data_IF_074785175940
#
_entry.id   IF_074785175940
#
_cell.length_a   1.000
_cell.length_b   1.000
_cell.length_c   1.000
_cell.angle_alpha   90.00
_cell.angle_beta   90.00
_cell.angle_gamma   90.00
#
_symmetry.space_group_name_H-M   'P 1'
#
loop_
_entity.id
_entity.type
_entity.pdbx_description
1 polymer ?
#
# COMPACT_ATOMS: atom_id res chain seq x y z
N UNK A 1 29.38 -13.34 -54.45
CA UNK A 1 28.40 -12.65 -53.93
C UNK A 1 27.15 -13.13 -53.13
N UNK A 2 26.87 -13.81 -53.94
CA UNK A 2 25.74 -14.71 -53.35
C UNK A 2 25.23 -15.62 -52.64
N UNK A 3 27.01 -16.49 -52.67
CA UNK A 3 27.81 -16.98 -51.75
C UNK A 3 28.02 -16.40 -50.53
N UNK A 4 28.03 -15.09 -50.28
CA UNK A 4 28.12 -14.23 -48.86
C UNK A 4 27.09 -14.09 -48.06
N UNK A 5 26.02 -13.69 -49.31
CA UNK A 5 24.97 -13.27 -48.84
C UNK A 5 23.78 -14.49 -47.72
N UNK A 6 24.48 -15.68 -48.84
CA UNK A 6 24.19 -16.95 -47.93
C UNK A 6 24.55 -17.48 -46.73
N UNK A 7 25.74 -17.60 -47.08
CA UNK A 7 26.30 -17.08 -45.48
C UNK A 7 26.11 -16.46 -44.08
N UNK A 8 25.78 -14.93 -44.53
CA UNK A 8 25.48 -14.21 -43.59
C UNK A 8 23.77 -14.14 -43.16
N UNK A 9 23.31 -14.81 -44.23
CA UNK A 9 21.94 -15.68 -43.78
C UNK A 9 21.93 -16.38 -42.54
N UNK A 10 22.27 -17.48 -43.18
CA UNK A 10 22.66 -18.86 -42.06
C UNK A 10 23.07 -18.71 -40.76
N UNK A 11 23.90 -17.60 -40.75
CA UNK A 11 24.89 -17.44 -39.54
C UNK A 11 23.37 -16.53 -38.72
N UNK A 12 22.66 -15.52 -39.60
CA UNK A 12 21.45 -15.06 -38.83
C UNK A 12 20.83 -15.56 -38.51
N UNK A 13 20.24 -16.94 -39.43
CA UNK A 13 19.26 -18.03 -38.49
C UNK A 13 20.14 -19.15 -37.66
N UNK A 14 20.92 -19.01 -38.05
CA UNK A 14 21.20 -20.27 -36.60
C UNK A 14 21.86 -19.04 -35.61
N UNK A 15 22.19 -18.16 -35.32
CA UNK A 15 22.00 -17.08 -34.56
C UNK A 15 20.61 -16.64 -33.80
N UNK A 16 19.57 -16.88 -34.57
CA UNK A 16 18.46 -16.73 -34.09
C UNK A 16 17.84 -18.44 -33.25
N UNK A 17 18.24 -18.83 -33.91
CA UNK A 17 17.92 -20.46 -33.54
C UNK A 17 18.88 -20.67 -31.87
N UNK A 18 19.68 -20.31 -32.05
CA UNK A 18 20.94 -20.00 -30.80
C UNK A 18 19.95 -19.05 -29.55
N UNK A 19 19.37 -18.38 -30.24
CA UNK A 19 18.62 -16.96 -29.21
C UNK A 19 17.38 -18.08 -28.38
N UNK A 20 16.51 -18.88 -29.58
CA UNK A 20 15.25 -19.39 -29.32
C UNK A 20 15.09 -20.65 -28.65
N UNK A 21 16.54 -21.15 -28.37
CA UNK A 21 16.99 -22.14 -27.66
C UNK A 21 17.52 -21.95 -26.19
N UNK A 22 18.17 -20.15 -26.09
CA UNK A 22 18.36 -20.37 -24.53
C UNK A 22 17.61 -19.32 -23.81
N UNK A 23 16.60 -18.97 -25.23
CA UNK A 23 14.98 -18.71 -24.13
C UNK A 23 14.27 -19.64 -23.56
N UNK A 24 14.51 -21.13 -24.40
CA UNK A 24 13.48 -22.20 -24.09
C UNK A 24 14.19 -23.11 -22.80
N UNK A 25 15.56 -22.34 -22.42
CA UNK A 25 15.71 -23.46 -20.84
C UNK A 25 16.02 -22.13 -19.92
N UNK A 26 15.36 -20.89 -19.94
CA UNK A 26 14.82 -20.20 -18.65
C UNK A 26 13.51 -20.98 -17.95
N UNK A 27 14.17 -21.73 -16.98
CA UNK A 27 13.81 -21.97 -15.70
C UNK A 27 12.59 -21.01 -15.53
N UNK A 28 11.31 -21.36 -14.41
CA UNK A 28 10.60 -20.32 -13.47
C UNK A 28 11.79 -20.04 -12.18
N UNK A 29 12.74 -20.85 -11.73
CA UNK A 29 13.99 -20.63 -10.88
C UNK A 29 14.33 -19.67 -11.20
N UNK A 30 15.10 -19.01 -12.33
CA UNK A 30 15.85 -18.28 -13.02
C UNK A 30 15.39 -16.88 -13.12
N UNK A 31 13.70 -17.21 -13.36
CA UNK A 31 12.98 -16.09 -13.20
C UNK A 31 12.62 -15.17 -11.53
N UNK A 32 12.99 -15.90 -10.89
CA UNK A 32 12.57 -15.24 -9.35
C UNK A 32 13.83 -14.60 -8.81
N UNK A 33 13.92 -13.30 -8.98
CA UNK A 33 15.15 -12.41 -8.86
C UNK A 33 14.85 -12.10 -7.30
N UNK A 34 16.14 -13.19 -6.46
CA UNK A 34 16.39 -12.69 -4.79
C UNK A 34 17.21 -11.62 -4.81
N UNK A 35 17.72 -10.73 -5.35
CA UNK A 35 19.20 -9.90 -4.87
C UNK A 35 18.61 -8.97 -3.40
N UNK A 36 17.38 -9.26 -3.33
CA UNK A 36 16.92 -8.01 -2.23
C UNK A 36 16.16 -9.13 -0.61
N UNK A 37 16.25 -10.55 -1.18
CA UNK A 37 15.87 -10.90 0.13
C UNK A 37 16.60 -10.87 0.80
N UNK A 38 16.09 -10.62 2.27
CA UNK A 38 16.63 -10.77 3.94
C UNK A 38 16.96 -11.95 4.08
N UNK A 39 16.15 -13.12 4.29
CA UNK A 39 15.66 -14.32 4.51
C UNK A 39 15.70 -15.40 3.45
N UNK A 40 16.44 -16.46 3.35
CA UNK A 40 16.16 -17.39 2.68
C UNK A 40 14.71 -17.53 2.36
N UNK A 41 13.87 -17.86 1.32
CA UNK A 41 12.55 -18.25 0.99
C UNK A 41 12.36 -19.61 1.17
N UNK A 42 11.28 -19.72 2.09
CA UNK A 42 11.02 -21.34 2.93
C UNK A 42 10.26 -22.13 1.19
N UNK A 43 9.83 -23.62 1.75
CA UNK A 43 10.44 -24.00 0.39
C UNK A 43 8.19 -23.78 0.24
N UNK A 44 7.72 -23.55 0.82
CA UNK A 44 5.97 -23.21 0.69
C UNK A 44 6.12 -21.56 -0.65
N UNK A 45 7.19 -20.77 0.06
CA UNK A 45 7.35 -19.36 -0.79
C UNK A 45 7.91 -19.80 -2.15
N UNK A 46 8.81 -20.74 -2.13
CA UNK A 46 9.38 -21.07 -3.15
C UNK A 46 8.23 -21.65 -4.31
N UNK A 47 7.44 -22.87 -3.72
CA UNK A 47 6.46 -23.45 -4.45
C UNK A 47 5.74 -22.48 -5.06
N UNK A 48 5.51 -21.27 -4.32
CA UNK A 48 4.06 -20.53 -4.79
C UNK A 48 4.86 -19.71 -5.86
N UNK A 49 6.09 -18.98 -5.70
CA UNK A 49 6.57 -18.26 -6.98
C UNK A 49 7.08 -19.11 -7.89
N UNK A 50 7.40 -20.15 -8.16
CA UNK A 50 7.01 -21.06 -9.11
C UNK A 50 6.08 -21.23 -9.79
N UNK A 51 4.84 -21.25 -9.11
CA UNK A 51 3.50 -21.38 -9.17
C UNK A 51 3.14 -20.39 -10.16
N UNK A 52 3.55 -18.89 -9.99
CA UNK A 52 3.17 -17.38 -10.24
C UNK A 52 4.08 -17.21 -11.74
N UNK A 53 5.33 -18.50 -11.80
CA UNK A 53 5.88 -18.05 -13.00
C UNK A 53 5.62 -19.16 -14.40
N UNK A 54 5.20 -20.12 -13.72
CA UNK A 54 4.71 -21.60 -14.58
C UNK A 54 4.18 -20.82 -16.10
N UNK A 55 3.04 -20.48 -15.99
CA UNK A 55 1.87 -20.06 -17.03
C UNK A 55 2.19 -19.48 -18.09
N UNK A 56 3.14 -18.59 -17.64
CA UNK A 56 4.03 -17.35 -18.70
C UNK A 56 5.29 -17.16 -18.89
N UNK A 57 5.98 -18.11 -19.89
CA UNK A 57 7.71 -17.50 -20.14
C UNK A 57 7.80 -15.76 -19.85
N UNK A 58 7.11 -15.11 -20.41
CA UNK A 58 7.17 -13.26 -20.28
C UNK A 58 6.95 -12.64 -19.16
N UNK A 59 6.93 -13.35 -17.72
CA UNK A 59 6.85 -12.95 -16.32
C UNK A 59 8.18 -13.08 -15.82
N UNK A 60 8.39 -12.19 -14.49
CA UNK A 60 9.18 -12.26 -13.62
C UNK A 60 8.90 -11.66 -12.44
N UNK A 61 9.83 -11.96 -11.35
CA UNK A 61 9.09 -11.73 -9.80
C UNK A 61 10.43 -11.18 -9.00
N UNK A 62 10.52 -10.16 -8.57
CA UNK A 62 10.99 -9.60 -7.36
C UNK A 62 11.02 -9.82 -5.89
N UNK A 63 11.40 -10.30 -5.34
CA UNK A 63 11.04 -10.90 -3.95
C UNK A 63 11.40 -10.00 -3.07
N UNK A 64 10.92 -9.14 -2.05
CA UNK A 64 10.94 -8.27 -1.24
C UNK A 64 12.02 -8.71 0.18
N UNK A 65 12.47 -7.85 0.51
CA UNK A 65 12.82 -8.37 2.37
C UNK A 65 11.99 -8.53 3.24
N UNK A 66 10.96 -8.07 3.16
CA UNK A 66 9.85 -8.45 4.05
C UNK A 66 8.70 -9.55 3.32
N UNK A 67 8.83 -10.40 2.89
CA UNK A 67 8.61 -11.29 2.12
C UNK A 67 7.79 -12.26 2.80
N UNK A 68 6.55 -12.78 2.57
CA UNK A 68 6.07 -14.07 3.73
C UNK A 68 4.84 -14.41 3.16
N UNK A 69 4.40 -15.80 3.43
CA UNK A 69 3.38 -16.22 3.14
C UNK A 69 2.26 -15.70 4.76
N UNK A 70 1.27 -14.91 4.48
CA UNK A 70 0.31 -14.58 5.45
C UNK A 70 -0.17 -15.82 5.87
N UNK A 71 -1.01 -15.25 7.09
CA UNK A 71 -1.82 -16.11 7.93
C UNK A 71 -3.28 -17.00 6.99
N UNK A 72 -3.37 -16.26 6.04
CA UNK A 72 -4.74 -16.63 4.86
C UNK A 72 -3.88 -17.54 3.55
N UNK A 73 -2.59 -17.77 3.34
CA UNK A 73 -1.85 -18.42 2.67
C UNK A 73 -1.40 -17.02 1.61
N UNK A 74 -1.75 -16.79 1.92
CA UNK A 74 -1.54 -15.56 0.74
C UNK A 74 0.31 -14.82 0.55
N UNK A 75 1.10 -15.30 -0.81
CA UNK A 75 2.47 -14.83 -0.56
C UNK A 75 2.26 -13.16 -0.75
N UNK A 76 3.21 -12.42 0.13
CA UNK A 76 2.79 -11.12 0.07
C UNK A 76 4.60 -10.31 0.13
N UNK A 77 4.82 -9.20 -0.20
CA UNK A 77 6.05 -8.77 0.04
C UNK A 77 6.73 -9.03 -1.46
N UNK A 78 6.40 -9.09 -2.75
CA UNK A 78 6.76 -8.85 -4.23
C UNK A 78 6.87 -7.64 -5.06
N UNK A 79 7.43 -7.58 -6.16
CA UNK A 79 6.83 -7.20 -7.16
C UNK A 79 6.61 -8.26 -8.63
N UNK A 80 5.73 -8.75 -9.09
CA UNK A 80 5.72 -9.22 -10.10
C UNK A 80 5.04 -8.63 -11.44
N UNK A 81 6.02 -8.94 -12.97
CA UNK A 81 6.04 -8.35 -13.75
C UNK A 81 5.69 -8.83 -15.08
N UNK A 82 4.81 -9.04 -15.61
CA UNK A 82 4.08 -9.19 -16.91
C UNK A 82 4.10 -7.93 -18.41
N UNK A 83 4.63 -8.91 -19.68
CA UNK A 83 4.34 -7.68 -20.71
C UNK A 83 2.64 -7.64 -20.35
N UNK A 84 2.95 -6.27 -21.13
CA UNK A 84 1.16 -6.03 -21.61
C UNK A 84 0.14 -6.96 -22.32
N UNK A 85 0.84 -7.37 -23.12
CA UNK A 85 0.30 -8.69 -24.39
C UNK A 85 -0.12 -10.08 -23.42
N UNK A 86 0.65 -10.01 -22.56
CA UNK A 86 0.03 -11.76 -21.26
C UNK A 86 -1.23 -11.57 -21.32
N UNK A 87 -1.83 -12.81 -21.05
CA UNK A 87 -3.24 -13.21 -20.53
C UNK A 87 -3.13 -12.07 -18.72
N UNK A 88 -4.15 -11.48 -18.74
CA UNK A 88 -4.60 -10.69 -17.31
C UNK A 88 -5.23 -12.02 -16.19
N UNK A 89 -5.59 -13.71 -16.93
CA UNK A 89 -5.47 -14.57 -15.79
C UNK A 89 -4.19 -15.12 -14.96
N UNK A 90 -3.07 -14.30 -15.42
CA UNK A 90 -1.77 -14.71 -14.71
C UNK A 90 -1.37 -13.85 -14.02
N UNK A 91 -2.31 -12.62 -13.71
CA UNK A 91 -1.87 -11.53 -12.76
C UNK A 91 -2.55 -12.11 -11.30
N UNK A 92 -1.31 -12.07 -10.44
CA UNK A 92 -1.74 -12.28 -9.22
C UNK A 92 -2.22 -10.99 -8.16
N UNK A 93 -3.60 -10.68 -8.82
CA UNK A 93 -3.97 -9.41 -8.28
C UNK A 93 -4.62 -10.23 -6.96
N UNK A 94 -4.37 -9.02 -5.72
CA UNK A 94 -4.79 -9.41 -4.45
C UNK A 94 -6.71 -8.94 -4.18
N UNK A 95 -6.94 -9.79 -3.28
CA UNK A 95 -8.62 -8.82 -2.65
C UNK A 95 -8.50 -7.82 -2.04
N UNK A 96 -6.87 -7.32 -1.77
CA UNK A 96 -6.80 -6.03 -1.17
C UNK A 96 -5.88 -4.59 -2.35
N UNK A 97 -6.41 -5.11 -3.56
CA UNK A 97 -5.97 -3.86 -4.43
C UNK A 97 -6.29 -2.41 -3.79
N UNK A 98 -5.21 -1.88 -3.95
CA UNK A 98 -5.23 -0.44 -4.19
C UNK A 98 -5.30 0.12 -2.50
N UNK A 99 -5.02 -0.75 -1.53
CA UNK A 99 -5.06 -0.79 -0.54
C UNK A 99 -3.50 0.08 -0.04
N UNK A 100 -3.40 1.08 0.84
CA UNK A 100 -2.44 1.99 1.12
C UNK A 100 -2.39 2.62 2.34
N UNK A 101 -1.75 2.96 2.60
CA UNK A 101 -1.15 4.28 3.79
C UNK A 101 -1.49 5.71 3.11
N UNK A 102 -2.09 6.48 3.91
CA UNK A 102 -2.53 7.85 3.58
C UNK A 102 -2.60 8.97 4.23
N UNK A 103 -1.19 9.66 4.32
CA UNK A 103 -0.84 11.02 5.71
C UNK A 103 -1.50 12.30 5.57
N UNK A 104 -1.93 12.82 5.96
CA UNK A 104 -2.64 13.97 5.99
C UNK A 104 -1.71 14.50 7.36
N UNK A 105 -0.58 16.39 7.28
CA UNK A 105 -0.38 16.49 8.33
C UNK A 105 -1.04 17.99 8.29
N UNK A 106 -1.52 17.55 9.93
CA UNK A 106 -2.11 19.16 10.74
C UNK A 106 -1.86 20.33 10.79
N UNK A 107 -2.52 21.73 10.25
CA UNK A 107 -2.07 22.85 10.22
C UNK A 107 -1.46 23.12 11.77
N UNK A 108 -0.44 23.89 12.21
CA UNK A 108 0.17 24.17 13.41
C UNK A 108 -0.75 25.44 13.80
N UNK A 109 -1.38 25.46 14.67
CA UNK A 109 -2.50 26.74 15.54
C UNK A 109 -1.56 28.05 15.58
N UNK A 110 0.30 28.01 15.26
CA UNK A 110 0.65 29.64 15.81
C UNK A 110 1.13 30.30 14.67
N UNK A 111 0.76 30.14 13.17
CA UNK A 111 1.59 30.80 11.76
C UNK A 111 3.55 30.40 12.34
N UNK A 112 4.18 31.12 11.41
CA UNK A 112 5.45 30.94 11.66
C UNK A 112 6.07 31.43 12.74
N UNK A 113 5.29 32.33 13.72
CA UNK A 113 5.90 33.51 14.54
C UNK A 113 5.43 32.36 16.45
N UNK A 114 5.13 31.12 15.90
CA UNK A 114 5.37 30.59 17.69
C UNK A 114 7.53 30.08 18.00
N UNK A 115 7.71 30.56 18.72
CA UNK A 115 9.35 30.86 18.69
C UNK A 115 9.43 29.21 19.24
N UNK A 116 8.75 28.41 19.70
CA UNK A 116 9.33 27.38 20.30
C UNK A 116 9.15 25.85 19.58
N UNK A 117 8.65 25.85 18.16
CA UNK A 117 8.62 24.34 17.72
C UNK A 117 7.54 22.98 18.04
N UNK A 118 7.30 23.72 18.83
CA UNK A 118 6.31 22.59 19.74
C UNK A 118 4.33 22.74 19.10
N UNK A 119 4.47 21.86 19.44
CA UNK A 119 3.04 21.65 18.98
C UNK A 119 1.82 21.34 20.30
N UNK A 120 1.09 22.48 20.90
CA UNK A 120 0.65 22.25 21.69
C UNK A 120 -0.81 21.26 21.68
N UNK A 121 -0.95 21.01 20.78
CA UNK A 121 -2.59 19.99 20.72
C UNK A 121 -2.07 18.79 20.96
N UNK A 122 -0.79 18.65 20.43
CA UNK A 122 0.03 16.99 20.78
C UNK A 122 0.07 16.84 22.21
N UNK A 123 0.22 17.79 22.67
CA UNK A 123 0.44 17.95 24.27
C UNK A 123 -1.06 17.51 24.78
N UNK A 124 -1.84 18.13 24.71
CA UNK A 124 -3.16 18.08 25.05
C UNK A 124 -3.63 17.03 24.46
N UNK A 125 -4.05 16.39 23.74
CA UNK A 125 -4.52 15.50 23.27
C UNK A 125 -3.52 13.94 23.96
N UNK A 126 -1.86 14.05 24.37
CA UNK A 126 -1.51 13.22 25.33
C UNK A 126 -1.43 13.23 26.52
N UNK A 127 -2.28 14.53 27.02
CA UNK A 127 -3.00 14.51 28.37
C UNK A 127 -3.76 14.03 28.61
N UNK A 128 -5.09 13.62 27.64
CA UNK A 128 -6.21 13.03 28.07
C UNK A 128 -6.58 11.74 27.15
N UNK A 129 -5.57 10.72 26.85
CA UNK A 129 -5.97 9.74 26.50
C UNK A 129 -7.46 8.79 26.31
N UNK A 130 -7.96 8.98 27.33
CA UNK A 130 -9.53 8.98 27.81
C UNK A 130 -10.36 9.67 26.90
N UNK A 131 -10.50 10.28 26.74
CA UNK A 131 -11.01 11.36 25.88
C UNK A 131 -11.27 11.02 24.63
N UNK A 132 -9.60 10.95 24.23
CA UNK A 132 -8.93 10.63 22.49
C UNK A 132 -9.66 9.45 22.28
N UNK A 133 -9.86 8.10 23.49
CA UNK A 133 -10.61 6.77 22.97
C UNK A 133 -11.62 6.70 22.70
N UNK A 134 -12.05 8.00 23.40
CA UNK A 134 -14.12 7.75 23.23
C UNK A 134 -14.37 8.09 21.82
N UNK A 135 -13.48 9.57 21.67
CA UNK A 135 -13.75 10.29 20.22
C UNK A 135 -13.46 8.69 19.37
N UNK A 136 -12.32 8.18 19.10
CA UNK A 136 -12.10 7.68 18.31
C UNK A 136 -13.07 6.41 17.63
N UNK A 137 -13.21 5.50 19.17
CA UNK A 137 -14.53 5.07 19.03
C UNK A 137 -15.68 5.54 18.66
N UNK A 138 -15.90 6.39 18.94
CA UNK A 138 -17.39 6.73 18.12
C UNK A 138 -17.35 7.33 16.64
N UNK A 139 -15.85 7.66 16.05
CA UNK A 139 -15.63 8.04 14.17
C UNK A 139 -15.86 6.33 14.06
N UNK A 140 -15.22 5.49 14.46
CA UNK A 140 -15.15 4.55 14.27
C UNK A 140 -16.26 3.52 14.01
N UNK A 141 -16.95 3.37 15.04
CA UNK A 141 -18.50 3.17 15.42
C UNK A 141 -19.60 3.75 13.85
N UNK A 142 -19.59 5.27 13.55
CA UNK A 142 -19.88 5.87 12.66
C UNK A 142 -19.64 5.30 11.54
N UNK A 143 -18.29 5.28 11.25
CA UNK A 143 -17.73 4.80 9.46
C UNK A 143 -18.23 3.36 9.49
N UNK A 144 -18.40 2.65 10.50
CA UNK A 144 -19.19 0.64 10.58
C UNK A 144 -20.38 0.79 10.14
N UNK A 145 -21.13 1.79 11.09
CA UNK A 145 -23.01 2.06 10.45
C UNK A 145 -23.04 2.47 9.40
N UNK A 146 -22.47 3.52 8.90
CA UNK A 146 -22.58 4.25 7.42
C UNK A 146 -22.41 3.39 6.35
N UNK A 147 -21.00 2.48 6.72
CA UNK A 147 -20.56 1.68 5.66
C UNK A 147 -21.44 0.20 5.42
N UNK A 148 -22.11 -0.09 6.08
CA UNK A 148 -23.62 -1.33 5.68
C UNK A 148 -24.20 -0.67 5.33
N UNK A 149 -24.41 0.53 5.33
CA UNK A 149 -25.74 0.88 3.90
C UNK A 149 -25.25 1.69 2.85
N UNK A 150 -23.96 1.74 3.03
CA UNK A 150 -23.96 2.62 1.48
C UNK A 150 -22.41 1.98 0.82
N UNK A 151 -22.34 0.69 0.77
CA UNK A 151 -21.01 0.28 0.12
C UNK A 151 -20.73 0.61 -1.33
N UNK A 152 -19.38 0.82 -0.90
CA UNK A 152 -18.74 1.26 -2.41
C UNK A 152 -18.56 -0.15 -3.20
N UNK A 153 -19.02 -0.20 -4.46
CA UNK A 153 -19.00 -1.10 -5.40
C UNK A 153 -18.83 -0.55 -6.47
N UNK A 154 -18.25 -1.35 -7.82
CA UNK A 154 -18.70 -0.69 -9.21
C UNK A 154 -19.67 -0.51 -9.65
N UNK A 155 -20.86 -0.46 -9.30
CA UNK A 155 -22.36 0.33 -9.52
C UNK A 155 -21.80 2.27 -9.11
N UNK A 156 -21.07 2.23 -8.25
CA UNK A 156 -20.71 3.77 -8.02
C UNK A 156 -19.85 4.46 -9.25
N UNK A 157 -19.34 3.43 -10.16
CA UNK A 157 -18.13 4.17 -10.90
C UNK A 157 -19.33 5.43 -11.68
N UNK A 158 -18.24 6.37 -12.48
CA UNK A 158 -19.51 7.07 -13.45
C UNK A 158 -19.95 6.45 -14.66
N UNK A 159 -20.83 6.60 -14.82
CA UNK A 159 -21.78 6.37 -15.67
C UNK A 159 -21.33 7.64 -16.88
N UNK A 160 -20.56 7.39 -18.30
CA UNK A 160 -19.59 8.01 -18.93
C UNK A 160 -20.30 7.49 -19.78
N UNK A 161 -21.91 7.19 -19.70
CA UNK A 161 -22.89 7.45 -20.89
C UNK A 161 -22.70 8.30 -21.84
N UNK A 162 -22.55 8.86 -23.55
CA UNK A 162 -22.57 9.53 -23.86
C UNK A 162 -23.81 9.93 -24.34
N UNK A 163 -24.62 10.77 -23.54
CA UNK A 163 -25.83 11.24 -23.39
C UNK A 163 -26.39 11.45 -25.11
N UNK A 164 -26.43 10.73 -26.11
CA UNK A 164 -27.06 10.88 -27.33
C UNK A 164 -28.59 10.59 -26.74
N UNK A 165 -28.82 12.29 -26.64
CA UNK A 165 -30.17 12.45 -27.18
C UNK A 165 -30.98 11.77 -28.20
N UNK A 166 -32.51 12.10 -28.16
CA UNK A 166 -32.74 11.46 -29.54
C UNK A 166 -33.19 12.75 -30.49
N UNK A 167 -32.72 14.01 -30.53
CA UNK A 167 -32.45 15.31 -30.88
C UNK A 167 -31.25 15.85 -31.52
N UNK A 168 -30.08 14.79 -30.98
CA UNK A 168 -28.96 15.37 -31.90
C UNK A 168 -27.94 16.32 -30.68
N UNK A 169 -28.04 16.68 -30.62
CA UNK A 169 -27.40 17.79 -29.97
C UNK A 169 -26.69 17.21 -28.59
N UNK A 170 -25.46 17.00 -28.40
CA UNK A 170 -24.63 16.52 -27.50
C UNK A 170 -24.14 18.03 -26.84
N UNK A 171 -24.95 18.05 -25.31
CA UNK A 171 -24.52 18.79 -24.82
C UNK A 171 -23.72 18.37 -24.03
N UNK A 172 -22.12 18.26 -24.09
CA UNK A 172 -20.80 18.38 -23.57
C UNK A 172 -21.67 19.10 -21.32
N UNK A 173 -22.35 18.01 -20.51
CA UNK A 173 -22.55 18.32 -19.18
C UNK A 173 -21.30 17.89 -18.90
N UNK A 174 -19.99 18.78 -19.30
CA UNK A 174 -18.38 18.31 -18.84
C UNK A 174 -18.79 18.16 -17.11
N UNK A 175 -19.10 18.71 -16.51
CA UNK A 175 -19.16 18.62 -14.97
C UNK A 175 -19.61 17.11 -14.56
N UNK A 176 -19.92 16.34 -15.25
CA UNK A 176 -20.58 14.98 -14.11
C UNK A 176 -20.38 14.03 -14.92
N UNK A 177 -18.78 14.03 -15.70
CA UNK A 177 -18.21 12.51 -16.28
C UNK A 177 -17.17 12.04 -15.44
N UNK A 178 -17.29 12.73 -14.59
CA UNK A 178 -16.25 12.13 -13.45
C UNK A 178 -16.87 11.82 -12.10
N UNK A 179 -17.61 12.51 -11.53
CA UNK A 179 -18.73 11.83 -10.30
C UNK A 179 -19.40 10.21 -10.63
N UNK A 180 -19.04 10.32 -9.22
CA UNK A 180 -19.79 8.53 -8.68
C UNK A 180 -21.36 8.21 -8.87
N UNK A 181 -21.75 7.53 -9.80
CA UNK A 181 -22.87 7.67 -10.05
C UNK A 181 -23.81 6.81 -8.78
N UNK A 182 -23.90 6.67 -7.54
CA UNK A 182 -24.08 6.25 -6.48
C UNK A 182 -23.33 6.65 -5.38
N UNK A 183 -24.15 7.00 -3.87
CA UNK A 183 -23.33 7.39 -2.70
C UNK A 183 -22.90 6.53 -2.41
N UNK A 184 -21.64 6.23 -1.80
CA UNK A 184 -21.07 5.00 -1.01
C UNK A 184 -20.38 5.96 -0.05
N UNK A 185 -20.48 5.30 1.24
CA UNK A 185 -19.72 5.77 2.33
C UNK A 185 -18.16 4.82 2.52
N UNK A 186 -17.20 5.75 3.28
CA UNK A 186 -15.89 4.36 3.52
C UNK A 186 -15.89 3.33 4.57
N UNK A 187 -15.76 2.32 4.13
CA UNK A 187 -15.16 1.28 5.01
C UNK A 187 -14.31 1.31 6.23
N UNK A 188 -14.22 0.54 7.33
CA UNK A 188 -13.38 0.69 8.57
C UNK A 188 -11.94 0.12 7.82
N UNK A 189 -11.28 1.18 8.11
CA UNK A 189 -9.83 0.89 7.63
C UNK A 189 -9.11 -0.12 8.40
N UNK A 190 -7.98 -0.78 8.26
CA UNK A 190 -7.47 -1.81 8.47
C UNK A 190 -6.46 -1.01 9.63
N UNK A 191 -6.00 0.52 10.02
CA UNK A 191 -6.21 1.38 11.01
C UNK A 191 -6.16 2.97 10.36
N UNK A 192 -6.83 3.92 11.60
CA UNK A 192 -6.71 5.20 11.67
C UNK A 192 -6.30 5.82 12.85
N UNK A 193 -5.31 6.59 12.91
CA UNK A 193 -4.62 7.18 13.61
C UNK A 193 -4.20 9.03 14.12
N UNK A 194 -3.85 9.36 15.06
CA UNK A 194 -3.34 10.48 14.91
C UNK A 194 -2.03 10.57 15.64
N UNK A 195 -0.88 10.64 15.26
CA UNK A 195 0.53 10.29 15.22
C UNK A 195 1.20 12.38 15.78
N UNK A 196 2.18 11.38 16.35
CA UNK A 196 3.16 12.88 16.22
C UNK A 196 4.51 12.73 16.33
N UNK A 197 5.28 13.35 15.60
CA UNK A 197 6.96 13.15 14.74
C UNK A 197 7.80 14.81 15.28
N UNK A 198 8.97 14.06 15.20
CA UNK A 198 9.56 15.65 15.05
C UNK A 198 10.28 15.21 13.64
N UNK A 199 10.14 16.84 12.74
CA UNK A 199 10.80 16.71 11.46
C UNK A 199 11.48 17.88 11.45
N UNK A 200 12.56 17.56 10.69
CA UNK A 200 13.52 18.72 10.64
C UNK A 200 12.82 19.68 9.48
N UNK A 201 12.43 21.29 9.61
CA UNK A 201 12.16 22.08 8.28
C UNK A 201 13.17 22.84 7.57
N UNK A 202 13.00 22.47 6.30
CA UNK A 202 13.57 22.79 4.85
C UNK A 202 14.34 24.09 5.42
N UNK A 203 14.18 24.69 5.97
CA UNK A 203 14.14 26.33 6.39
C UNK A 203 15.15 26.18 7.78
N UNK A 204 16.49 26.13 7.87
CA UNK A 204 17.69 26.13 8.98
C UNK A 204 17.65 25.27 9.86
N UNK A 205 17.21 23.91 9.25
CA UNK A 205 17.12 22.58 10.05
C UNK A 205 16.52 22.51 11.38
N UNK A 206 15.72 23.20 11.65
CA UNK A 206 14.81 23.36 12.91
C UNK A 206 14.08 22.45 13.32
N UNK A 207 14.13 21.79 14.03
CA UNK A 207 13.40 20.63 14.22
C UNK A 207 11.77 21.18 15.13
N UNK A 208 10.94 20.65 14.32
CA UNK A 208 9.35 20.98 14.88
C UNK A 208 8.94 19.84 15.36
N UNK A 209 8.54 19.56 16.19
CA UNK A 209 7.31 18.83 16.75
C UNK A 209 5.88 19.47 16.09
N UNK A 210 5.18 18.29 14.90
CA UNK A 210 4.07 17.97 14.07
C UNK A 210 3.14 17.19 14.17
N UNK A 211 2.05 17.29 14.51
CA UNK A 211 0.93 16.27 13.98
C UNK A 211 0.42 15.75 12.93
N UNK A 212 0.20 14.33 12.73
CA UNK A 212 -0.07 13.45 11.80
C UNK A 212 -1.42 12.97 12.04
N UNK A 213 -2.52 12.97 10.92
CA UNK A 213 -3.75 11.62 10.90
C UNK A 213 -3.00 10.47 10.00
N UNK A 214 -2.64 9.18 10.18
CA UNK A 214 -2.62 8.45 8.91
C UNK A 214 -3.59 7.29 9.25
N UNK A 215 -4.23 7.17 7.98
CA UNK A 215 -4.87 6.14 8.16
C UNK A 215 -4.50 5.18 6.58
N UNK A 216 -4.30 3.91 7.13
CA UNK A 216 -4.37 2.81 6.34
C UNK A 216 -5.69 1.55 5.73
N UNK A 217 -5.58 1.62 4.60
CA UNK A 217 -7.15 0.71 3.85
C UNK A 217 -7.40 1.00 2.77
N UNK A 218 -8.02 0.42 2.26
CA UNK A 218 -8.95 0.55 0.98
C UNK A 218 -10.32 0.64 1.11
N UNK A 219 -11.17 -0.52 -0.05
CA UNK A 219 -12.20 -0.47 -0.04
C UNK A 219 -12.90 -2.63 0.05
N UNK A 220 -12.72 -2.82 0.83
CA UNK A 220 -12.70 -4.28 0.69
C UNK A 220 -13.44 -4.64 -0.42
N UNK A 221 -15.09 -4.15 -0.17
CA UNK A 221 -16.03 -4.97 -1.01
C UNK A 221 -15.69 -4.65 -2.89
N UNK A 222 -15.15 -3.37 -2.94
CA UNK A 222 -14.89 -3.26 -4.93
C UNK A 222 -13.51 -3.77 -5.19
N UNK A 223 -12.75 -3.95 -4.08
CA UNK A 223 -11.46 -4.61 -4.25
C UNK A 223 -11.73 -5.69 -4.34
N UNK A 224 -13.04 -6.99 -3.57
CA UNK A 224 -13.21 -8.13 -3.76
C UNK A 224 -14.11 -8.16 -5.25
N UNK A 225 -14.63 -7.56 -5.25
CA UNK A 225 -15.26 -7.57 -6.89
C UNK A 225 -14.25 -7.05 -8.30
N UNK A 226 -13.67 -6.47 -7.67
CA UNK A 226 -12.12 -6.37 -8.75
C UNK A 226 -11.62 -7.72 -8.87
N UNK A 227 -11.30 -8.56 -7.50
CA UNK A 227 -10.72 -9.50 -8.03
C UNK A 227 -11.49 -10.86 -8.65
N UNK A 228 -13.20 -10.95 -8.18
CA UNK A 228 -13.83 -11.95 -8.77
C UNK A 228 -13.87 -11.65 -10.58
N UNK A 229 -14.02 -10.28 -10.99
CA UNK A 229 -13.63 -9.89 -12.20
C UNK A 229 -12.96 -10.39 -12.90
N UNK A 230 -11.51 -10.21 -12.66
CA UNK A 230 -9.88 -10.68 -13.05
C UNK A 230 -10.23 -12.36 -12.97
N UNK A 231 -10.89 -13.20 -12.05
CA UNK A 231 -11.31 -14.60 -12.83
C UNK A 231 -11.82 -14.67 -13.38
N UNK A 232 -13.21 -13.99 -13.74
CA UNK A 232 -14.12 -14.78 -14.45
C UNK A 232 -13.95 -13.95 -15.80
N UNK A 233 -12.90 -12.77 -16.07
CA UNK A 233 -12.42 -12.60 -17.45
C UNK A 233 -11.26 -13.47 -18.08
N UNK A 234 -10.58 -14.01 -16.78
CA UNK A 234 -9.30 -14.94 -17.55
C UNK A 234 -8.10 -14.47 -18.05
N UNK A 235 -8.76 -15.67 -19.71
CA UNK A 235 -7.66 -15.20 -20.12
C UNK A 235 -8.33 -14.57 -21.52
N UNK A 236 -9.59 -13.71 -21.69
CA UNK A 236 -10.32 -12.85 -22.57
C UNK A 236 -9.66 -11.64 -22.68
N UNK A 237 -8.93 -11.04 -21.66
CA UNK A 237 -7.92 -9.67 -21.68
C UNK A 237 -6.59 -9.86 -21.39
N UNK A 238 -5.66 -8.94 -21.65
CA UNK A 238 -4.38 -8.69 -21.52
C UNK A 238 -4.03 -8.21 -20.40
N UNK A 239 -3.42 -8.25 -19.44
CA UNK A 239 -2.59 -7.29 -18.85
C UNK A 239 -2.50 -5.89 -18.87
N UNK A 240 -1.90 -5.40 -20.03
CA UNK A 240 -2.66 -4.28 -20.58
C UNK A 240 -3.77 -3.39 -20.17
N UNK A 241 -4.44 -4.12 -20.97
CA UNK A 241 -6.02 -4.07 -20.72
C UNK A 241 -6.49 -3.94 -19.68
N UNK A 242 -6.37 -4.97 -18.60
CA UNK A 242 -6.65 -4.66 -16.88
C UNK A 242 -5.86 -3.36 -16.76
N UNK A 243 -4.93 -3.21 -16.67
CA UNK A 243 -4.14 -1.77 -16.37
C UNK A 243 -4.72 -0.07 -16.86
N UNK A 244 -5.12 -0.60 -18.17
CA UNK A 244 -5.81 0.68 -18.54
C UNK A 244 -7.32 0.88 -18.06
N UNK A 245 -7.78 0.09 -17.66
CA UNK A 245 -9.29 -0.39 -17.16
C UNK A 245 -9.83 1.16 -16.27
N UNK A 246 -11.52 1.36 -16.62
CA UNK A 246 -11.64 2.05 -16.07
C UNK A 246 -12.01 2.01 -14.70
N UNK A 247 -11.73 0.41 -14.21
CA UNK A 247 -12.43 0.15 -12.96
C UNK A 247 -11.00 0.12 -12.21
N UNK A 248 -9.99 0.27 -12.40
CA UNK A 248 -8.55 -0.33 -11.93
C UNK A 248 -7.95 1.84 -11.85
N UNK A 249 -8.46 2.50 -12.19
CA UNK A 249 -8.85 3.88 -12.39
C UNK A 249 -9.66 4.32 -10.93
N UNK A 250 -10.68 3.53 -11.19
CA UNK A 250 -11.95 4.63 -9.93
C UNK A 250 -11.46 3.74 -9.15
N UNK A 251 -10.99 2.51 -8.94
CA UNK A 251 -11.15 1.86 -7.44
C UNK A 251 -9.89 2.37 -6.79
N UNK A 252 -8.90 2.49 -7.82
CA UNK A 252 -7.23 3.35 -6.67
C UNK A 252 -7.89 4.58 -6.30
N UNK A 253 -8.47 5.21 -7.06
CA UNK A 253 -9.22 7.02 -6.80
C UNK A 253 -10.13 6.90 -5.43
N UNK A 254 -10.95 5.81 -5.77
CA UNK A 254 -12.48 5.83 -4.60
C UNK A 254 -11.50 5.43 -3.06
N UNK A 255 -10.50 4.50 -3.54
CA UNK A 255 -9.76 3.82 -2.02
C UNK A 255 -8.91 5.23 -1.69
N UNK A 256 -8.08 6.12 -2.49
CA UNK A 256 -7.37 7.18 -1.81
C UNK A 256 -8.61 8.02 -1.09
N UNK A 257 -9.73 8.17 -1.95
CA UNK A 257 -10.88 9.35 -1.29
C UNK A 257 -11.33 8.26 -0.11
N UNK A 258 -11.29 7.01 0.15
CA UNK A 258 -12.02 6.43 1.13
C UNK A 258 -11.14 6.78 2.41
N UNK A 259 -9.84 6.55 2.77
CA UNK A 259 -8.68 7.22 3.35
C UNK A 259 -9.01 8.34 3.80
N UNK A 260 -8.94 9.30 2.87
CA UNK A 260 -8.80 11.01 3.04
C UNK A 260 -10.24 11.40 3.58
N UNK A 261 -11.49 10.55 3.10
CA UNK A 261 -12.79 10.94 3.96
C UNK A 261 -12.69 10.35 5.47
N UNK A 262 -12.17 9.44 5.62
CA UNK A 262 -11.64 9.27 7.22
C UNK A 262 -10.75 9.82 7.96
N UNK A 263 -9.90 10.55 7.31
CA UNK A 263 -9.01 11.06 7.57
C UNK A 263 -9.61 13.02 8.30
N UNK A 264 -10.74 13.17 7.33
CA UNK A 264 -11.38 14.16 7.66
C UNK A 264 -12.03 14.50 8.66
N UNK A 265 -12.85 12.61 8.65
CA UNK A 265 -13.93 12.48 10.07
C UNK A 265 -12.83 12.58 10.88
N UNK A 266 -11.84 11.78 11.23
CA UNK A 266 -10.61 12.36 12.54
C UNK A 266 -10.69 13.75 12.76
N UNK A 267 -10.38 14.15 12.13
CA UNK A 267 -9.95 15.82 11.87
C UNK A 267 -10.85 16.46 12.69
N UNK A 268 -12.32 16.67 12.48
CA UNK A 268 -13.32 17.18 12.86
C UNK A 268 -13.54 16.51 14.10
N UNK A 269 -13.85 15.19 14.29
CA UNK A 269 -14.14 14.82 15.71
C UNK A 269 -12.96 15.40 16.74
N UNK A 270 -11.98 15.20 16.73
CA UNK A 270 -10.71 15.50 17.03
C UNK A 270 -10.78 17.27 17.20
N UNK A 271 -11.02 18.00 16.28
CA UNK A 271 -11.08 19.33 16.34
C UNK A 271 -9.70 19.79 15.98
N UNK A 272 -9.23 19.38 14.70
CA UNK A 272 -7.56 19.37 14.25
C UNK A 272 -7.86 19.99 13.20
N UNK A 273 -7.15 21.15 12.65
CA UNK A 273 -6.68 21.82 11.31
C UNK A 273 -5.79 21.16 10.62
N UNK A 274 -6.72 20.53 9.49
CA UNK A 274 -5.88 20.03 8.52
C UNK A 274 -5.97 20.67 6.96
N UNK A 275 -5.75 20.20 6.05
CA UNK A 275 -5.80 20.58 4.40
C UNK A 275 -6.85 20.17 4.09
N UNK A 276 -7.73 20.72 3.30
CA UNK A 276 -9.05 20.26 2.59
C UNK A 276 -9.01 20.87 1.61
N UNK A 277 -9.93 19.77 0.85
CA UNK A 277 -9.92 19.82 -1.25
C UNK A 277 -11.03 19.19 -1.18
N UNK A 278 -12.63 20.32 -2.31
CA UNK A 278 -13.61 19.83 -2.23
C UNK A 278 -13.34 18.49 -3.61
N UNK A 279 -14.54 17.46 -2.93
CA UNK A 279 -14.36 16.33 -3.93
C UNK A 279 -15.09 16.07 -4.72
N UNK A 280 -14.30 16.63 -5.94
CA UNK A 280 -15.15 16.39 -7.46
C UNK A 280 -15.52 15.16 -7.70
N UNK A 281 -15.29 13.96 -7.38
CA UNK A 281 -15.68 12.82 -7.87
C UNK A 281 -16.91 12.10 -6.40
N UNK A 282 -17.40 13.06 -6.16
CA UNK A 282 -18.42 13.00 -5.09
C UNK A 282 -19.95 12.56 -6.01
N UNK A 283 -20.88 11.92 -5.89
CA UNK A 283 -22.24 12.04 -6.10
C UNK A 283 -23.14 13.19 -5.45
N UNK A 284 -22.55 13.56 -4.54
CA UNK A 284 -23.17 15.17 -3.57
C UNK A 284 -23.11 16.14 -4.63
N UNK A 285 -24.42 16.52 -5.09
CA UNK A 285 -24.67 18.27 -5.87
C UNK A 285 -24.18 19.29 -4.61
N UNK A 286 -24.02 18.87 -3.23
CA UNK A 286 -23.44 19.81 -2.30
C UNK A 286 -21.86 20.26 -2.25
N UNK A 287 -21.47 19.32 -3.01
CA UNK A 287 -20.23 18.97 -2.65
C UNK A 287 -19.48 18.11 -1.06
N UNK A 288 -18.58 17.66 -0.96
CA UNK A 288 -18.43 16.75 0.35
C UNK A 288 -16.67 17.72 0.30
N UNK A 289 -16.20 17.88 1.33
CA UNK A 289 -14.48 18.18 1.30
C UNK A 289 -13.99 16.97 2.15
N UNK A 290 -12.97 16.79 1.14
CA UNK A 290 -11.84 15.40 1.97
C UNK A 290 -10.69 15.90 2.48
N UNK A 291 -9.70 15.17 2.92
CA UNK A 291 -8.48 15.54 3.32
C UNK A 291 -7.64 15.77 1.68
N UNK A 292 -6.46 16.12 2.14
CA UNK A 292 -5.30 16.50 1.37
C UNK A 292 -4.25 15.43 1.50
N UNK A 293 -4.04 14.57 0.69
CA UNK A 293 -2.61 13.50 1.26
C UNK A 293 -1.98 14.63 1.52
N UNK A 294 -1.02 14.44 2.26
CA UNK A 294 0.12 14.95 2.72
C UNK A 294 1.64 13.81 1.74
N UNK A 295 1.15 12.28 2.11
CA UNK A 295 1.76 11.06 1.72
C UNK A 295 1.21 10.37 1.67
N UNK A 296 1.23 9.57 0.57
CA UNK A 296 0.44 8.28 0.33
C UNK A 296 1.33 7.30 -0.13
N UNK A 297 0.99 5.64 -0.11
CA UNK A 297 2.31 4.74 -0.03
C UNK A 297 0.89 3.44 -0.44
N UNK A 298 0.88 2.62 -1.42
CA UNK A 298 0.00 2.00 -2.07
C UNK A 298 1.05 0.86 -2.01
N UNK A 299 0.13 -0.42 -1.01
CA UNK A 299 0.78 -1.67 -0.71
C UNK A 299 0.17 -2.49 -1.55
N UNK A 300 -0.68 -2.14 -2.62
CA UNK A 300 -1.41 -3.20 -3.86
C UNK A 300 -0.95 -2.12 -5.01
N UNK A 301 -0.77 -2.39 -5.86
CA UNK A 301 -1.06 -1.40 -7.33
C UNK A 301 -0.83 -3.12 -8.52
N UNK A 302 -1.04 -1.90 -9.02
CA UNK A 302 -1.01 -2.74 -10.72
C UNK A 302 -0.48 -1.51 -11.21
N UNK A 303 0.65 -1.12 -12.15
CA UNK A 303 1.31 -0.17 -12.96
C UNK A 303 2.14 -0.27 -13.96
N UNK A 304 2.03 0.53 -15.01
CA UNK A 304 3.06 0.26 -16.14
C UNK A 304 3.44 1.22 -15.97
N UNK A 305 5.37 0.02 -16.46
CA UNK A 305 6.41 0.79 -16.69
C UNK A 305 6.79 1.51 -18.03
N UNK A 306 7.83 1.93 -17.67
CA UNK A 306 8.02 2.76 -18.96
C UNK A 306 9.09 1.78 -20.33
N UNK A 307 9.10 0.35 -19.91
CA UNK A 307 9.22 0.14 -20.93
C UNK A 307 8.21 -1.34 -21.12
N UNK A 308 6.97 -0.62 -21.14
CA UNK A 308 5.76 -1.44 -21.64
C UNK A 308 5.43 -3.37 -20.72
N UNK A 309 5.82 -2.92 -19.38
CA UNK A 309 5.49 -4.10 -18.65
C UNK A 309 4.93 -3.78 -17.38
N UNK A 310 3.87 -4.42 -16.99
CA UNK A 310 2.74 -4.46 -16.33
C UNK A 310 3.51 -4.91 -14.78
N UNK A 311 3.28 -3.99 -14.20
CA UNK A 311 3.87 -4.56 -12.49
C UNK A 311 2.94 -4.56 -11.76
N UNK A 312 2.92 -5.92 -10.72
CA UNK A 312 1.65 -5.90 -9.80
C UNK A 312 2.22 -5.72 -8.62
N UNK A 313 2.33 -5.14 -7.59
CA UNK A 313 3.32 -4.69 -6.47
C UNK A 313 2.26 -5.34 -5.30
N UNK A 314 2.71 -6.52 -4.19
CA UNK A 314 2.28 -6.85 -3.38
C UNK A 314 2.78 -6.44 -1.68
N UNK A 315 2.23 -6.05 -0.81
CA UNK A 315 3.12 -5.22 0.14
C UNK A 315 4.59 -4.61 -0.28
N UNK A 316 4.46 -3.55 -1.37
CA UNK A 316 5.37 -3.40 -1.68
C UNK A 316 4.78 -2.08 -2.98
N UNK A 317 5.68 -0.97 -2.69
CA UNK A 317 5.23 0.00 -3.48
C UNK A 317 6.41 0.41 -4.84
N UNK A 318 5.93 1.00 -5.94
CA UNK A 318 6.50 1.55 -6.67
C UNK A 318 7.18 2.86 -6.52
N UNK A 319 8.94 3.04 -5.87
CA UNK A 319 9.34 3.71 -5.88
C UNK A 319 9.67 5.05 -6.53
N UNK A 320 9.29 5.05 -7.99
CA UNK A 320 9.22 6.20 -8.97
C UNK A 320 8.06 7.04 -8.46
N UNK A 321 7.14 6.45 -8.57
CA UNK A 321 5.80 6.86 -7.78
C UNK A 321 5.20 7.55 -6.82
N UNK A 322 6.40 7.43 -5.77
CA UNK A 322 6.57 7.96 -4.63
C UNK A 322 6.75 9.53 -4.48
N UNK A 323 5.91 10.17 -4.28
CA UNK A 323 6.13 11.88 -4.66
C UNK A 323 6.64 12.50 -3.30
N UNK A 324 6.38 12.18 -2.12
CA UNK A 324 6.62 12.48 -0.61
C UNK A 324 6.69 11.65 0.37
N UNK A 325 7.28 11.18 0.63
CA UNK A 325 7.99 9.95 1.71
C UNK A 325 7.18 8.63 0.88
N UNK A 326 7.97 7.57 2.13
CA UNK A 326 7.61 6.33 1.62
C UNK A 326 6.83 6.45 3.29
N UNK A 327 5.63 5.70 3.56
CA UNK A 327 4.71 5.47 4.72
C UNK A 327 5.49 3.93 4.96
N UNK A 328 5.97 3.51 6.31
CA UNK A 328 5.84 1.95 6.57
C UNK A 328 5.06 1.60 7.89
N UNK A 329 3.77 1.01 8.12
CA UNK A 329 3.22 0.98 9.30
C UNK A 329 3.75 -0.21 10.07
N UNK A 330 4.33 0.16 11.14
CA UNK A 330 4.58 -0.55 12.20
C UNK A 330 3.78 -1.62 12.75
N UNK A 331 4.07 -2.21 13.77
CA UNK A 331 3.15 -2.34 15.14
C UNK A 331 2.31 -1.13 16.08
N UNK A 332 1.02 -1.24 15.79
CA UNK A 332 0.40 -0.03 16.25
C UNK A 332 0.73 0.50 17.39
N UNK A 333 1.33 0.05 18.26
CA UNK A 333 1.84 0.76 19.25
C UNK A 333 3.51 1.31 18.68
N UNK A 334 3.70 0.91 18.50
CA UNK A 334 5.14 1.57 17.29
C UNK A 334 5.15 2.55 16.51
N UNK A 335 3.65 2.23 15.90
CA UNK A 335 3.50 3.35 15.15
C UNK A 335 4.15 3.32 13.51
N UNK A 336 4.44 4.52 12.74
CA UNK A 336 4.47 4.45 11.26
C UNK A 336 5.95 5.64 10.86
N UNK A 337 6.62 4.20 9.92
CA UNK A 337 7.72 5.44 10.00
C UNK A 337 7.85 6.00 8.10
N UNK A 338 8.03 7.02 8.96
CA UNK A 338 8.67 7.87 6.87
C UNK A 338 9.71 7.85 6.31
N UNK A 339 9.80 7.30 5.71
CA UNK A 339 11.45 6.95 4.71
C UNK A 339 11.38 8.15 4.22
N UNK A 340 12.08 9.12 4.13
CA UNK A 340 12.40 10.49 3.43
C UNK A 340 13.18 9.94 2.23
N UNK A 341 12.94 11.21 0.88
CA UNK A 341 13.38 11.04 -0.35
C UNK A 341 15.02 12.07 -0.09
N UNK A 342 15.76 12.26 -1.17
CA UNK A 342 16.75 12.98 -1.48
C UNK A 342 15.95 14.57 -1.04
N UNK A 343 16.87 14.98 -0.36
CA UNK A 343 16.46 16.68 0.09
C UNK A 343 16.21 17.39 -1.34
N UNK A 344 17.07 17.31 -2.47
CA UNK A 344 17.00 17.79 -3.31
C UNK A 344 15.98 18.24 -4.16
N UNK A 345 15.12 17.27 -3.86
CA UNK A 345 13.93 16.60 -4.54
C UNK A 345 12.73 17.53 -3.83
N UNK A 346 13.08 18.22 -2.05
CA UNK A 346 12.26 18.84 -1.51
C UNK A 346 11.46 20.07 -1.89
N UNK A 347 10.74 20.40 -2.78
CA UNK A 347 10.22 21.71 -3.08
C UNK A 347 8.97 22.12 -1.60
N UNK A 348 8.21 23.12 -2.09
CA UNK A 348 8.08 23.84 -0.63
C UNK A 348 6.73 23.03 -0.45
N UNK A 349 6.09 22.28 -1.35
CA UNK A 349 5.09 21.34 -1.37
C UNK A 349 5.34 19.94 -1.24
N UNK A 350 6.70 19.69 -1.27
CA UNK A 350 6.96 17.78 -1.02
C UNK A 350 7.98 18.19 0.29
N UNK A 351 7.40 18.33 1.45
CA UNK A 351 8.47 18.34 2.70
C UNK A 351 9.99 16.89 2.83
N UNK A 352 8.90 15.62 2.48
CA UNK A 352 9.37 14.39 2.64
C UNK A 352 10.18 14.20 1.43
N UNK A 353 10.38 14.22 0.27
CA UNK A 353 10.95 14.48 -0.44
C UNK A 353 10.43 13.11 -1.88
N UNK A 354 11.08 13.01 -2.80
CA UNK A 354 10.89 12.02 -4.14
C UNK A 354 11.69 11.35 -4.72
N UNK A 355 11.62 10.36 -5.26
CA UNK A 355 12.56 9.62 -5.79
C UNK A 355 13.49 8.63 -5.30
N UNK A 356 12.36 7.46 -5.07
CA UNK A 356 13.62 6.22 -4.37
C UNK A 356 13.65 5.53 -5.02
N UNK A 357 15.45 4.97 -5.10
CA UNK A 357 16.16 4.61 -5.67
C UNK A 357 15.66 4.60 -7.25
N UNK A 358 15.89 3.36 -8.57
CA UNK A 358 15.68 3.69 -9.19
C UNK A 358 15.01 2.08 -10.01
N UNK A 359 14.19 1.97 -10.92
CA UNK A 359 13.56 1.09 -11.95
C UNK A 359 14.58 -0.11 -12.37
N UNK A 360 15.99 0.54 -12.81
CA UNK A 360 16.84 -0.42 -13.36
C UNK A 360 17.78 -1.17 -12.36
N UNK A 361 17.28 -1.05 -10.73
CA UNK A 361 18.32 -1.54 -9.97
C UNK A 361 16.88 -2.42 -8.82
N UNK A 362 15.99 -1.94 -8.55
CA UNK A 362 15.27 -2.10 -8.01
C UNK A 362 13.78 -1.53 -8.04
N UNK A 363 13.64 -0.49 -7.78
CA UNK A 363 12.61 -0.15 -8.08
C UNK A 363 10.83 -0.35 -7.68
N UNK A 364 11.21 -0.87 -6.30
CA UNK A 364 9.89 -0.87 -5.54
C UNK A 364 10.35 -0.86 -4.45
N UNK A 365 9.94 -0.52 -3.17
CA UNK A 365 10.25 -0.88 -1.62
C UNK A 365 9.08 -1.29 -0.34
N UNK A 366 9.58 -2.12 -0.10
CA UNK A 366 8.70 -2.81 1.26
C UNK A 366 7.66 -2.10 2.21
N UNK A 367 6.31 -2.28 2.07
CA UNK A 367 5.72 -1.10 2.69
C UNK A 367 4.91 -1.47 3.86
N UNK A 368 5.80 -2.40 5.08
CA UNK A 368 5.03 -3.13 6.10
C UNK A 368 5.96 -3.79 7.13
N UNK A 369 6.09 -3.66 8.11
CA UNK A 369 6.14 -5.03 8.82
C UNK A 369 5.24 -6.27 9.18
N UNK A 370 5.35 -7.29 9.93
CA UNK A 370 3.94 -7.73 9.88
C UNK A 370 4.01 -8.82 10.83
N UNK A 371 2.79 -9.69 11.86
CA UNK A 371 3.00 -10.14 12.67
C UNK A 371 3.91 -11.68 12.61
N UNK A 372 4.23 -12.01 13.06
CA UNK A 372 5.28 -13.54 13.21
C UNK A 372 4.63 -14.13 14.43
N UNK A 373 3.43 -15.50 14.36
CA UNK A 373 3.58 -16.10 14.94
C UNK A 373 4.10 -17.13 15.89
N UNK A 374 4.38 -17.33 17.01
CA UNK A 374 5.23 -18.05 17.65
C UNK A 374 4.02 -18.71 18.74
N UNK A 375 4.66 -20.16 18.65
CA UNK A 375 4.25 -21.18 19.54
C UNK A 375 5.14 -20.72 21.26
N UNK A 376 3.74 -20.78 22.12
CA UNK A 376 4.62 -20.96 23.61
C UNK A 376 4.74 -22.35 23.54
N UNK A 377 6.24 -22.20 24.40
CA UNK A 377 6.62 -23.27 24.46
C UNK A 377 6.73 -24.25 24.92
N UNK A 378 5.48 -24.39 25.77
CA UNK A 378 4.96 -25.36 26.56
C UNK A 378 3.51 -26.32 26.07
N UNK A 379 2.98 -26.03 24.98
CA UNK A 379 2.31 -26.74 23.96
C UNK A 379 3.30 -27.92 22.86
N UNK A 380 3.15 -29.11 23.49
CA UNK A 380 3.65 -30.06 22.38
C UNK A 380 2.20 -30.16 21.57
N UNK A 381 2.34 -30.26 20.21
CA UNK A 381 1.72 -30.75 19.45
C UNK A 381 1.16 -30.04 17.83
N UNK A 382 1.11 -30.82 16.72
CA UNK A 382 1.36 -30.45 15.39
C UNK A 382 1.91 -29.42 14.45
N UNK A 383 2.70 -28.23 15.17
CA UNK A 383 2.81 -27.44 14.26
C UNK A 383 4.86 -27.22 14.98
N UNK A 384 5.08 -27.88 15.83
CA UNK A 384 6.41 -28.36 16.33
C UNK A 384 7.67 -28.81 14.75
N UNK A 385 7.21 -28.80 13.29
CA UNK A 385 8.06 -29.16 13.05
C UNK A 385 8.48 -28.28 11.78
N UNK A 386 7.99 -26.94 11.97
CA UNK A 386 9.14 -25.40 11.49
C UNK A 386 10.19 -25.31 12.49
N UNK A 387 11.00 -25.71 12.60
CA UNK A 387 11.87 -25.02 12.89
C UNK A 387 12.73 -24.14 11.67
N UNK A 388 12.02 -23.10 11.74
CA UNK A 388 12.67 -22.02 11.09
C UNK A 388 13.97 -21.75 11.66
N UNK A 389 14.72 -22.00 10.84
CA UNK A 389 16.07 -21.58 10.64
C UNK A 389 16.84 -20.37 10.25
N UNK A 390 15.64 -19.67 10.46
CA UNK A 390 16.15 -18.10 10.34
C UNK A 390 15.95 -17.05 11.75
N UNK A 391 16.56 -16.41 12.08
CA UNK A 391 16.56 -15.67 12.93
C UNK A 391 16.01 -14.53 12.62
N UNK A 392 14.47 -14.37 12.51
CA UNK A 392 14.02 -13.08 12.28
C UNK A 392 14.44 -12.30 13.17
N UNK A 393 15.01 -11.09 13.52
CA UNK A 393 14.69 -9.62 14.37
C UNK A 393 13.08 -9.64 14.35
N UNK A 394 12.52 -9.75 15.93
CA UNK A 394 10.84 -9.68 16.12
C UNK A 394 10.75 -8.79 17.32
N UNK A 395 9.91 -7.76 17.26
CA UNK A 395 9.85 -7.62 18.62
C UNK A 395 8.25 -7.84 19.30
N UNK A 396 8.21 -7.94 20.77
CA UNK A 396 6.78 -8.35 21.34
C UNK A 396 6.03 -7.44 22.01
N UNK A 397 5.57 -7.00 21.21
CA UNK A 397 4.61 -5.57 22.26
C UNK A 397 3.04 -6.12 22.47
N UNK A 398 2.25 -5.75 23.53
CA UNK A 398 0.96 -6.11 23.99
C UNK A 398 0.71 -5.11 22.98
N UNK A 399 -0.68 -5.50 22.47
CA UNK A 399 -1.54 -4.45 21.33
C UNK A 399 -2.52 -3.49 22.05
N UNK A 400 -3.09 -4.46 22.96
CA UNK A 400 -3.84 -3.43 24.18
C UNK A 400 -3.04 -2.25 25.36
N UNK A 401 -2.51 -1.31 24.27
CA UNK A 401 -1.77 -0.37 25.00
C UNK A 401 -2.67 0.83 25.19
N UNK A 402 -2.90 2.19 26.34
CA UNK A 402 -3.80 2.65 26.47
C UNK A 402 -4.14 3.24 25.10
N UNK A 403 -3.20 4.11 24.23
CA UNK A 403 -3.18 4.50 22.89
C UNK A 403 -3.80 3.59 22.03
N UNK A 404 -4.09 2.11 22.09
CA UNK A 404 -5.30 1.75 21.23
C UNK A 404 -6.80 1.25 21.37
N UNK A 405 -7.08 1.59 20.54
CA UNK A 405 -8.87 1.05 20.27
C UNK A 405 -9.65 0.12 19.20
N UNK A 406 -9.89 -0.87 19.29
CA UNK A 406 -10.75 -1.89 18.78
C UNK A 406 -12.35 -1.57 18.89
N UNK A 407 -12.85 -1.75 17.48
CA UNK A 407 -14.17 -1.60 17.35
C UNK A 407 -14.79 -2.83 17.71
N UNK A 408 -15.62 -3.17 18.51
CA UNK A 408 -16.33 -4.56 18.66
C UNK A 408 -16.97 -5.43 17.28
N UNK A 409 -16.24 -6.33 17.47
CA UNK A 409 -16.68 -7.31 16.56
C UNK A 409 -15.72 -6.78 14.96
N UNK A 410 -14.91 -5.97 15.16
CA UNK A 410 -13.56 -6.02 13.69
C UNK A 410 -12.96 -6.98 13.70
N UNK A 411 -12.63 -7.49 12.63
CA UNK A 411 -11.90 -8.46 12.11
C UNK A 411 -10.95 -8.74 12.66
N UNK A 412 -9.86 -7.56 13.29
CA UNK A 412 -8.81 -7.50 14.22
C UNK A 412 -9.34 -8.13 15.68
N UNK A 413 -10.28 -7.63 16.27
CA UNK A 413 -10.89 -8.48 17.65
C UNK A 413 -11.51 -9.90 17.26
N UNK A 414 -11.91 -10.26 16.27
CA UNK A 414 -12.07 -12.05 15.50
C UNK A 414 -10.37 -12.47 15.88
N UNK A 415 -9.84 -11.94 15.27
CA UNK A 415 -7.99 -12.77 14.38
C UNK A 415 -7.50 -12.69 16.16
N UNK A 416 -7.39 -11.77 16.92
CA UNK A 416 -7.21 -11.55 18.51
C UNK A 416 -7.66 -12.40 19.54
N UNK A 417 -8.86 -12.48 19.45
CA UNK A 417 -9.35 -13.65 20.36
C UNK A 417 -8.92 -15.27 19.92
N UNK A 418 -8.89 -15.20 18.33
CA UNK A 418 -8.58 -17.01 18.12
C UNK A 418 -7.35 -17.24 18.87
N UNK A 419 -6.11 -15.90 17.90
CA UNK A 419 -4.72 -15.83 18.31
C UNK A 419 -4.54 -16.54 20.04
N UNK A 420 -5.47 -15.83 21.18
CA UNK A 420 -5.16 -16.06 21.99
C UNK A 420 -6.02 -17.43 22.67
N UNK A 421 -6.95 -17.50 21.99
CA UNK A 421 -7.29 -19.31 22.25
C UNK A 421 -6.64 -20.28 21.65
N UNK A 422 -5.93 -20.13 20.69
CA UNK A 422 -4.36 -20.51 20.78
C UNK A 422 -3.14 -21.18 21.15
N UNK A 423 -3.19 -20.14 21.56
CA UNK A 423 -1.67 -19.76 22.65
C UNK A 423 -0.84 -19.34 21.85
N UNK A 424 -0.95 -18.50 20.58
CA UNK A 424 0.44 -18.00 20.12
C UNK A 424 0.58 -16.55 20.27
N UNK A 425 2.02 -16.44 20.96
CA UNK A 425 2.28 -15.30 20.67
C UNK A 425 2.79 -14.69 19.49
N UNK A 426 2.11 -13.80 19.44
CA UNK A 426 2.66 -12.24 18.01
C UNK A 426 3.54 -11.85 18.72
N UNK A 427 4.67 -12.26 17.73
CA UNK A 427 5.74 -10.79 17.50
C UNK A 427 6.05 -10.20 16.35
N UNK A 428 5.94 -9.25 15.71
CA UNK A 428 6.18 -7.97 14.54
C UNK A 428 7.89 -8.14 14.26
N UNK A 429 8.28 -8.35 12.73
CA UNK A 429 8.88 -7.86 12.19
C UNK A 429 9.50 -6.56 11.87
N UNK A 430 11.19 -6.27 12.93
CA UNK A 430 11.46 -5.38 13.02
C UNK A 430 12.24 -4.60 11.60
N UNK A 431 12.38 -3.57 12.21
CA UNK A 431 13.30 -3.03 11.19
C UNK A 431 14.54 -2.65 11.45
N UNK A 432 15.44 -3.77 11.59
CA UNK A 432 16.85 -3.89 12.37
C UNK A 432 18.08 -2.99 10.85
N UNK A 433 19.47 -3.26 11.32
CA UNK A 433 20.45 -2.88 10.86
C UNK A 433 20.34 -3.86 9.39
N UNK A 434 20.08 -5.02 9.68
CA UNK A 434 20.49 -6.20 8.68
C UNK A 434 19.35 -5.54 7.44
N UNK A 435 17.97 -5.05 7.84
CA UNK A 435 16.80 -4.25 7.03
C UNK A 435 17.26 -2.95 6.62
N UNK A 436 17.51 -2.37 7.17
CA UNK A 436 18.37 -0.88 6.65
C UNK A 436 19.37 -0.98 5.79
N UNK A 437 20.66 -1.84 5.92
CA UNK A 437 21.52 -2.16 4.87
C UNK A 437 20.84 -2.73 3.60
N UNK A 438 19.98 -3.39 3.60
CA UNK A 438 18.90 -4.16 2.31
C UNK A 438 18.63 -2.78 1.71
N UNK A 439 17.99 -2.17 2.41
CA UNK A 439 17.34 -0.79 1.83
C UNK A 439 18.59 0.01 1.19
N UNK A 440 19.87 0.17 1.72
CA UNK A 440 20.86 0.58 0.99
C UNK A 440 20.68 0.10 -0.49
N UNK A 441 20.84 -1.13 0.04
CA UNK A 441 21.48 -2.06 -1.72
C UNK A 441 20.19 -1.60 -2.54
N UNK A 442 18.66 -1.56 -2.23
CA UNK A 442 17.69 -1.19 -2.91
C UNK A 442 17.85 0.42 -3.27
N UNK A 443 19.05 0.95 -3.05
CA UNK A 443 19.21 2.16 -3.21
C UNK A 443 18.30 3.64 -2.75
N UNK A 444 17.91 3.08 -1.37
CA UNK A 444 17.68 4.06 -0.42
C UNK A 444 18.55 4.26 -0.08
N UNK A 445 18.79 6.14 0.30
CA UNK A 445 20.06 6.62 0.94
C UNK A 445 19.64 6.50 2.55
N UNK A 446 20.38 6.23 3.08
CA UNK A 446 19.62 6.39 5.25
C UNK A 446 20.29 7.98 5.13
N UNK A 447 21.11 8.44 4.77
CA UNK A 447 21.39 10.24 4.81
C UNK A 447 20.14 10.99 4.75
N UNK A 448 19.02 10.50 4.04
CA UNK A 448 17.41 11.15 3.55
C UNK A 448 17.09 10.63 4.95
N UNK A 449 17.06 10.33 6.16
CA UNK A 449 16.41 9.82 7.58
C UNK A 449 15.11 8.99 7.28
N UNK A 450 14.73 8.92 8.44
CA UNK A 450 13.89 8.27 8.95
C UNK A 450 12.97 9.19 10.03
N UNK A 451 11.72 9.72 9.48
CA UNK A 451 10.49 9.90 10.97
C UNK A 451 10.00 9.25 11.47
N UNK A 452 10.33 8.82 12.75
CA UNK A 452 9.06 8.02 13.54
C UNK A 452 8.02 8.58 13.86
N UNK A 453 6.55 8.19 13.67
CA UNK A 453 5.64 8.98 13.63
C UNK A 453 5.06 8.25 14.93
N UNK A 454 5.25 8.61 16.22
CA UNK A 454 4.41 7.99 17.25
C UNK A 454 3.20 8.18 18.03
N UNK A 455 2.62 6.88 17.88
CA UNK A 455 1.37 7.05 17.95
C UNK A 455 0.58 7.87 19.37
N UNK A 456 -0.03 8.90 19.05
CA UNK A 456 -1.13 9.35 20.58
C UNK A 456 -2.73 8.48 20.41
N UNK A 457 -3.16 8.14 19.44
CA UNK A 457 -4.41 7.29 19.56
C UNK A 457 -4.42 6.87 18.36
N UNK A 458 -4.56 4.95 18.30
CA UNK A 458 -5.13 4.60 16.89
C UNK A 458 -6.37 3.82 17.03
N UNK A 459 -6.90 3.93 16.39
CA UNK A 459 -8.20 2.91 15.81
C UNK A 459 -7.74 1.55 15.07
N UNK A 460 -8.43 0.87 14.86
CA UNK A 460 -8.11 -0.47 14.17
C UNK A 460 -9.93 -0.61 14.20
N UNK A 461 -10.43 -1.04 12.30
CA UNK A 461 -11.43 -1.42 11.93
C UNK A 461 -11.53 -2.80 11.68
#
# INVERSE_FOLDING_TARGET
MEEAKREKQLAKDRARERIAAMENQSTADDRINRTFELYPLTRDEQDTCAALLEPCKHTSLLVMPTHRINELGEFQGFRFNAGTHVSAGILPISRKMFFGTTMTECISPGGVQSEQGINHKAIELLSDLQSCRERMQRVLQKIQEESMHSKASFQCMPVNAYGAHEEGDAYLSDFRRYADSKYWAPEPPDFVGIYHGFTRGFINDIREHKLYIVCSGGLNYASHDFYNMILDIGDSVTAGDVYESEEVHWLRKASQRSRCKIIKAVADEFGLDIPVQLDTHEHSTRGSHVAVPTTETLHHDIQRTARDVVSVYNHACNTEAAENGVLCPMHPCEGVWLFQGPRVNCNGYQSYGSGFGSQFICGAFPTGSYPIARMRRNVKGFYETRKDPVKVSAISMEIFQQNVVTVPGSMFEIEHQANQNLELNLEYFSFDEPFMKNLEAMQWNRDNGVVELMPIIVGLG
#
